data_IF_086686800475
#
_entry.id   IF_086686800475
#
_cell.length_a   1.000
_cell.length_b   1.000
_cell.length_c   1.000
_cell.angle_alpha   90.00
_cell.angle_beta   90.00
_cell.angle_gamma   90.00
#
_symmetry.space_group_name_H-M   'P 1'
#
loop_
_entity.id
_entity.type
_entity.pdbx_description
1 polymer ?
#
# COMPACT_ATOMS: atom_id res chain seq x y z
N UNK A 1 19.45 -11.35 23.18
CA UNK A 1 19.84 -12.96 21.87
C UNK A 1 18.44 -14.39 22.40
N UNK A 2 17.81 -14.18 22.21
CA UNK A 2 16.75 -14.94 22.77
C UNK A 2 16.89 -16.67 22.20
N UNK A 3 17.18 -17.72 23.23
CA UNK A 3 17.22 -18.97 22.73
C UNK A 3 16.52 -19.22 21.57
N UNK A 4 16.92 -19.75 20.56
CA UNK A 4 15.99 -20.59 19.39
C UNK A 4 15.03 -21.56 20.26
N UNK A 5 14.28 -21.35 21.06
CA UNK A 5 13.71 -22.94 20.96
C UNK A 5 13.45 -23.64 19.75
N UNK A 6 13.78 -24.50 19.91
CA UNK A 6 13.51 -25.89 18.40
C UNK A 6 12.18 -25.45 18.29
N UNK A 7 11.26 -24.98 17.60
CA UNK A 7 10.15 -25.24 17.39
C UNK A 7 9.29 -26.25 16.48
N UNK A 8 8.84 -27.16 17.52
CA UNK A 8 8.10 -28.49 16.66
C UNK A 8 7.13 -28.16 16.16
N UNK A 9 7.66 -28.27 14.69
CA UNK A 9 6.89 -27.73 13.92
C UNK A 9 5.87 -29.31 13.25
N UNK A 10 4.95 -29.21 13.53
CA UNK A 10 3.69 -30.69 13.21
C UNK A 10 2.74 -29.76 12.35
N UNK A 11 2.40 -31.00 11.41
CA UNK A 11 1.00 -30.62 10.21
C UNK A 11 0.13 -29.91 11.31
N UNK A 12 -1.22 -29.43 10.98
CA UNK A 12 -1.54 -28.34 11.97
C UNK A 12 -2.99 -29.56 12.39
N UNK A 13 -2.82 -30.60 11.60
CA UNK A 13 -4.01 -31.75 12.06
C UNK A 13 -3.39 -32.56 13.20
N UNK A 14 -2.28 -33.12 13.15
CA UNK A 14 -1.73 -33.77 13.96
C UNK A 14 -1.22 -33.20 15.23
N UNK A 15 -1.27 -31.58 15.03
CA UNK A 15 -0.50 -30.34 16.25
C UNK A 15 -2.52 -30.71 16.93
N UNK A 16 -3.05 -30.47 15.93
CA UNK A 16 -5.02 -30.59 17.05
C UNK A 16 -5.05 -31.56 17.60
N UNK A 17 -4.89 -32.70 16.67
CA UNK A 17 -4.93 -33.65 17.81
C UNK A 17 -4.27 -33.68 19.19
N UNK A 18 -3.19 -33.78 19.50
CA UNK A 18 -1.75 -33.77 20.39
C UNK A 18 -2.31 -32.75 21.25
N UNK A 19 -2.94 -31.26 20.88
CA UNK A 19 -3.14 -30.10 21.85
C UNK A 19 -5.26 -30.27 22.80
N UNK A 20 -5.73 -31.52 21.90
CA UNK A 20 -7.14 -31.75 22.36
C UNK A 20 -7.97 -30.47 22.01
N UNK A 21 -7.70 -29.52 19.98
CA UNK A 21 -8.22 -28.71 19.84
C UNK A 21 -8.89 -28.76 18.82
N UNK A 22 -10.59 -27.91 18.54
CA UNK A 22 -10.87 -27.82 17.12
C UNK A 22 -10.10 -27.24 15.92
N UNK A 23 -9.60 -27.82 14.78
CA UNK A 23 -9.02 -27.25 13.80
C UNK A 23 -9.85 -25.42 13.32
N UNK A 24 -11.16 -25.95 13.43
CA UNK A 24 -11.40 -24.88 13.25
C UNK A 24 -11.71 -22.98 14.43
N UNK A 25 -10.84 -23.84 15.24
CA UNK A 25 -10.81 -22.64 16.05
C UNK A 25 -9.58 -22.20 15.87
N UNK A 26 -8.38 -22.72 15.48
CA UNK A 26 -6.85 -22.70 14.46
C UNK A 26 -7.11 -21.68 13.87
N UNK A 27 -7.59 -22.17 12.98
CA UNK A 27 -7.88 -21.68 11.63
C UNK A 27 -8.35 -20.19 11.51
N UNK A 28 -9.36 -20.11 12.79
CA UNK A 28 -10.19 -19.11 12.78
C UNK A 28 -9.24 -18.17 13.60
N UNK A 29 -7.85 -18.48 14.42
CA UNK A 29 -7.07 -17.47 14.98
C UNK A 29 -6.34 -17.10 13.94
N UNK A 30 -5.54 -17.76 12.82
CA UNK A 30 -4.94 -17.62 11.75
C UNK A 30 -5.91 -16.48 10.87
N UNK A 31 -6.81 -16.55 10.68
CA UNK A 31 -7.32 -15.93 9.84
C UNK A 31 -7.50 -13.95 10.23
N UNK A 32 -7.50 -14.15 11.92
CA UNK A 32 -8.27 -12.75 12.71
C UNK A 32 -6.28 -12.24 12.77
N UNK A 33 -5.49 -12.94 12.51
CA UNK A 33 -4.08 -12.46 12.63
C UNK A 33 -3.71 -11.72 13.96
N UNK A 34 -4.60 -13.19 15.18
CA UNK A 34 -4.18 -13.19 16.64
C UNK A 34 -2.76 -14.28 16.78
N UNK A 35 -2.55 -15.08 15.40
CA UNK A 35 -1.42 -15.97 15.61
C UNK A 35 -0.45 -15.48 14.29
N UNK A 36 0.84 -15.03 14.68
CA UNK A 36 1.39 -14.42 13.54
C UNK A 36 2.36 -15.76 12.60
N UNK A 37 2.15 -15.62 11.30
CA UNK A 37 2.88 -16.30 10.17
C UNK A 37 4.44 -16.50 10.70
N UNK A 38 5.17 -17.57 10.41
CA UNK A 38 6.68 -17.61 10.59
C UNK A 38 6.85 -17.68 12.00
N UNK A 39 5.80 -17.38 12.63
CA UNK A 39 6.61 -17.51 13.94
C UNK A 39 5.84 -18.62 14.76
N UNK A 40 4.06 -18.54 14.77
CA UNK A 40 3.13 -19.45 15.40
C UNK A 40 3.12 -20.41 14.65
N UNK A 41 2.57 -19.96 13.09
CA UNK A 41 2.35 -21.41 11.57
C UNK A 41 3.25 -20.94 10.66
N UNK A 42 3.32 -21.99 9.47
CA UNK A 42 3.69 -21.92 8.44
C UNK A 42 3.16 -22.48 7.48
N UNK A 43 3.16 -21.85 5.81
CA UNK A 43 2.69 -22.54 5.40
C UNK A 43 3.45 -23.61 4.31
N UNK A 44 3.06 -24.78 4.32
CA UNK A 44 4.03 -25.56 3.33
C UNK A 44 3.60 -25.67 2.12
N UNK A 45 4.13 -26.55 1.16
CA UNK A 45 3.84 -25.75 -0.22
C UNK A 45 2.46 -26.23 -1.08
N UNK A 46 2.11 -27.68 -0.17
CA UNK A 46 0.96 -28.32 -0.56
C UNK A 46 -0.41 -27.38 0.01
N UNK A 47 -0.23 -25.88 0.42
CA UNK A 47 -1.25 -25.96 1.42
C UNK A 47 -1.83 -26.13 2.45
N UNK A 48 -1.07 -27.43 2.74
CA UNK A 48 -0.44 -27.61 4.15
C UNK A 48 -0.37 -26.70 5.04
N UNK A 49 -0.62 -26.46 6.69
CA UNK A 49 -0.26 -25.51 7.28
C UNK A 49 0.64 -26.46 8.68
N UNK A 50 1.70 -26.33 9.08
CA UNK A 50 2.46 -26.55 10.24
C UNK A 50 2.26 -25.31 11.19
N UNK A 51 2.20 -26.04 12.54
CA UNK A 51 2.30 -25.27 13.93
C UNK A 51 3.11 -25.33 14.56
N UNK A 52 3.51 -24.85 15.41
CA UNK A 52 4.75 -24.40 16.23
C UNK A 52 4.42 -24.98 17.45
N UNK A 53 3.92 -26.34 17.66
CA UNK A 53 3.44 -26.23 18.98
C UNK A 53 3.89 -25.48 20.50
N UNK A 54 5.04 -25.15 20.44
CA UNK A 54 5.97 -24.74 21.71
C UNK A 54 5.17 -23.14 21.77
N UNK A 55 5.48 -22.37 20.59
CA UNK A 55 5.16 -21.22 20.42
C UNK A 55 3.69 -20.71 20.79
N UNK A 56 2.79 -21.90 20.07
CA UNK A 56 1.46 -21.87 20.25
C UNK A 56 0.60 -21.67 21.37
N UNK A 57 1.63 -22.83 22.55
CA UNK A 57 0.87 -23.33 23.94
C UNK A 57 1.51 -22.31 24.93
N UNK A 58 2.82 -21.50 24.86
CA UNK A 58 3.02 -20.72 25.34
C UNK A 58 2.08 -19.24 25.29
N UNK A 59 1.98 -18.85 23.41
CA UNK A 59 0.98 -17.76 23.59
C UNK A 59 -0.46 -17.96 23.96
N UNK A 60 -0.85 -19.14 24.34
CA UNK A 60 -2.36 -20.15 24.77
C UNK A 60 -2.31 -19.62 26.54
N UNK A 61 -0.96 -19.74 27.09
CA UNK A 61 -1.20 -19.51 28.47
C UNK A 61 -1.55 -17.95 28.37
N UNK A 62 -0.41 -17.25 27.83
CA UNK A 62 -0.32 -15.80 28.12
C UNK A 62 -1.42 -15.25 28.05
N UNK A 63 -2.06 -16.00 26.89
CA UNK A 63 -3.74 -15.75 26.50
C UNK A 63 -4.75 -15.54 27.45
N UNK A 64 -4.93 -16.99 28.28
CA UNK A 64 -5.48 -17.16 29.58
C UNK A 64 -5.18 -16.40 30.61
N UNK A 65 -3.73 -16.37 30.71
CA UNK A 65 -3.24 -14.93 31.39
C UNK A 65 -3.68 -13.26 31.82
N UNK A 66 -3.84 -13.15 30.26
CA UNK A 66 -4.15 -11.85 30.25
C UNK A 66 -6.23 -11.89 30.26
N UNK A 67 -6.21 -12.87 30.45
CA UNK A 67 -8.17 -13.03 30.72
C UNK A 67 -8.41 -12.97 31.73
N UNK A 68 -7.10 -13.30 33.15
CA UNK A 68 -7.82 -13.10 34.15
C UNK A 68 -7.32 -11.88 35.03
N UNK A 69 -6.53 -10.70 34.37
CA UNK A 69 -6.44 -9.79 34.70
C UNK A 69 -8.01 -8.97 34.63
N UNK A 70 -8.06 -7.92 35.40
CA UNK A 70 -8.90 -6.89 35.70
C UNK A 70 -9.14 -6.20 33.94
N UNK A 71 -10.59 -6.09 33.83
CA UNK A 71 -11.06 -5.29 32.93
C UNK A 71 -10.48 -4.19 31.74
N UNK A 72 -9.76 -3.20 32.85
CA UNK A 72 -9.39 -2.20 33.18
C UNK A 72 -7.87 -2.67 31.84
N UNK A 73 -7.17 -3.40 32.84
CA UNK A 73 -5.78 -3.70 32.59
C UNK A 73 -5.97 -4.34 30.78
N UNK A 74 -7.07 -5.23 30.64
CA UNK A 74 -7.43 -6.31 29.49
C UNK A 74 -7.74 -4.91 28.07
N UNK A 75 -8.62 -3.97 28.33
CA UNK A 75 -8.75 -2.54 27.49
C UNK A 75 -7.66 -2.10 27.44
N UNK A 76 -6.18 -1.50 28.41
CA UNK A 76 -4.95 -0.73 28.07
C UNK A 76 -4.36 -1.79 27.63
N UNK A 77 -4.02 -3.03 27.58
CA UNK A 77 -2.95 -3.63 27.15
C UNK A 77 -3.69 -3.98 25.84
N UNK A 78 -4.47 -3.88 25.09
CA UNK A 78 -5.43 -4.03 23.97
C UNK A 78 -4.98 -2.51 23.08
N UNK A 79 -5.04 -1.57 23.80
CA UNK A 79 -5.03 0.30 22.93
C UNK A 79 -3.30 -0.21 22.68
N UNK A 80 -2.44 -0.46 23.98
CA UNK A 80 -0.85 -0.51 23.38
C UNK A 80 -0.63 -1.62 22.32
N UNK A 81 -1.32 -2.88 22.15
CA UNK A 81 -1.03 -3.81 21.57
C UNK A 81 -1.55 -3.14 19.48
N UNK A 82 -2.51 -2.53 19.81
CA UNK A 82 -3.01 -1.81 18.69
C UNK A 82 -2.11 -0.59 18.29
N UNK A 83 -1.50 0.34 19.38
CA UNK A 83 -0.23 1.28 18.92
C UNK A 83 0.96 0.46 18.02
N UNK A 84 1.16 -0.12 18.66
CA UNK A 84 2.38 -1.29 18.51
C UNK A 84 2.14 -1.58 16.78
N UNK A 85 0.90 -2.16 16.71
CA UNK A 85 1.00 -2.30 15.32
C UNK A 85 0.58 -1.50 14.29
N UNK A 86 -0.33 -0.23 14.57
CA UNK A 86 -0.17 0.86 13.73
C UNK A 86 1.67 1.39 13.62
N UNK A 87 2.45 1.52 14.39
CA UNK A 87 3.90 1.87 14.27
C UNK A 87 4.35 0.53 13.46
N UNK A 88 4.20 -0.74 13.47
CA UNK A 88 4.94 -1.93 12.71
C UNK A 88 4.09 -1.11 11.15
N UNK A 89 2.61 -1.26 11.29
CA UNK A 89 2.65 -0.75 10.01
C UNK A 89 3.30 0.34 8.99
N UNK A 90 3.30 1.26 9.78
CA UNK A 90 3.84 2.94 9.13
C UNK A 90 5.58 2.48 8.86
N UNK A 91 6.01 1.47 9.91
CA UNK A 91 7.26 0.97 9.74
C UNK A 91 8.12 0.45 8.18
N UNK A 92 6.68 -0.39 8.14
CA UNK A 92 6.79 -1.46 7.07
C UNK A 92 6.49 -0.99 5.72
N UNK A 93 5.21 0.27 5.77
CA UNK A 93 5.34 1.51 4.70
C UNK A 93 6.68 1.72 3.89
N UNK A 94 6.68 2.79 5.43
CA UNK A 94 8.64 3.31 4.72
C UNK A 94 9.52 2.32 4.41
N UNK A 95 9.58 1.06 4.41
CA UNK A 95 10.31 0.59 4.67
C UNK A 95 10.39 -0.57 2.87
N UNK A 96 8.80 -0.33 2.73
CA UNK A 96 8.31 -0.45 1.18
C UNK A 96 8.76 0.89 0.39
N UNK A 97 8.67 1.73 0.74
CA UNK A 97 8.87 2.90 0.11
C UNK A 97 10.92 3.09 -0.34
N UNK A 98 11.46 2.79 0.83
CA UNK A 98 12.74 2.58 0.93
C UNK A 98 13.20 1.66 -0.16
N UNK A 99 13.03 0.62 -0.50
CA UNK A 99 13.47 -0.60 -0.97
C UNK A 99 12.98 -0.26 -2.50
N UNK A 100 13.30 0.74 -3.54
CA UNK A 100 14.24 1.19 -4.39
C UNK A 100 14.42 2.93 -4.35
N UNK A 101 15.38 2.96 -3.60
CA UNK A 101 16.15 4.33 -3.56
C UNK A 101 17.61 4.45 -3.22
N UNK A 102 18.31 3.56 -3.90
CA UNK A 102 19.66 3.34 -4.70
C UNK A 102 20.08 3.02 -6.09
N UNK A 103 19.91 4.31 -6.69
CA UNK A 103 20.61 5.05 -7.95
C UNK A 103 20.47 4.11 -9.21
N UNK A 104 20.20 5.03 -9.80
CA UNK A 104 21.08 5.73 -10.27
C UNK A 104 20.22 7.43 -10.79
N UNK A 105 21.12 8.75 -10.70
CA UNK A 105 20.68 9.61 -11.73
C UNK A 105 19.67 9.88 -12.25
N UNK A 106 19.46 11.23 -12.79
CA UNK A 106 18.04 11.68 -13.75
C UNK A 106 18.85 11.31 -15.13
N UNK A 107 18.37 10.11 -15.28
CA UNK A 107 18.32 9.54 -17.07
C UNK A 107 17.12 10.00 -17.34
N UNK A 108 16.92 11.15 -17.51
CA UNK A 108 16.43 11.55 -19.09
C UNK A 108 15.58 10.35 -19.15
N UNK A 109 14.52 9.72 -18.80
CA UNK A 109 13.63 8.92 -19.66
C UNK A 109 13.42 10.01 -20.64
N UNK A 110 13.90 9.65 -22.05
CA UNK A 110 13.66 10.58 -23.31
C UNK A 110 12.27 9.41 -24.10
N UNK A 111 11.23 9.59 -22.93
CA UNK A 111 9.87 9.18 -23.51
C UNK A 111 9.22 10.19 -22.75
N UNK A 112 7.98 11.04 -23.60
CA UNK A 112 7.10 11.84 -23.19
C UNK A 112 6.38 11.87 -21.87
N UNK A 113 7.35 12.38 -20.76
CA UNK A 113 5.96 11.98 -19.40
C UNK A 113 4.51 12.39 -19.77
N UNK A 114 3.66 11.77 -20.00
CA UNK A 114 2.25 11.94 -20.22
C UNK A 114 2.02 12.15 -18.86
N UNK A 115 1.10 13.48 -18.25
CA UNK A 115 1.01 13.74 -17.26
C UNK A 115 -0.72 14.15 -17.32
N UNK A 116 -1.73 13.54 -16.20
CA UNK A 116 -3.52 13.54 -16.53
C UNK A 116 -3.38 14.69 -16.69
N UNK A 117 -4.66 15.15 -17.05
CA UNK A 117 -5.26 16.88 -17.17
C UNK A 117 -5.19 17.40 -16.11
N UNK A 118 -5.91 16.38 -14.74
CA UNK A 118 -6.40 17.09 -13.49
C UNK A 118 -4.57 17.57 -12.90
N UNK A 119 -3.83 16.46 -12.67
CA UNK A 119 -2.38 17.30 -12.56
C UNK A 119 -1.67 18.19 -13.06
N UNK A 120 -2.00 18.24 -14.79
CA UNK A 120 -1.33 19.25 -15.08
C UNK A 120 -2.16 20.15 -14.85
N UNK A 121 -3.47 21.00 -14.44
CA UNK A 121 -3.97 21.83 -13.74
C UNK A 121 -3.47 22.22 -12.43
N UNK A 122 -3.56 21.45 -11.55
CA UNK A 122 -3.19 21.36 -10.15
C UNK A 122 -1.70 22.12 -10.40
N UNK A 123 -0.54 21.56 -11.22
CA UNK A 123 0.69 21.83 -11.34
C UNK A 123 1.15 23.46 -11.55
N UNK A 124 0.00 23.73 -13.05
CA UNK A 124 -0.20 25.14 -13.66
C UNK A 124 -0.75 26.42 -12.59
N UNK A 125 -2.32 25.92 -12.22
CA UNK A 125 -3.01 27.08 -11.53
C UNK A 125 -3.17 26.52 -10.09
N UNK A 126 -2.46 25.67 -9.37
CA UNK A 126 -2.61 25.06 -7.84
C UNK A 126 -3.55 25.11 -7.37
N UNK A 127 -3.92 25.80 -6.19
CA UNK A 127 -5.24 25.96 -5.73
C UNK A 127 -6.50 26.02 -5.94
N UNK A 128 -5.96 27.07 -7.32
CA UNK A 128 -7.40 27.40 -8.34
C UNK A 128 -7.55 27.14 -9.59
N UNK A 129 -7.02 25.67 -9.53
CA UNK A 129 -7.01 24.72 -10.20
C UNK A 129 -8.67 24.97 -11.24
N UNK A 130 -9.03 25.16 -12.07
CA UNK A 130 -10.19 25.04 -13.06
C UNK A 130 -11.09 23.70 -12.91
N UNK A 131 -12.25 23.22 -13.04
CA UNK A 131 -13.06 22.32 -12.73
C UNK A 131 -12.33 21.38 -14.33
N UNK A 132 -12.66 19.69 -13.99
CA UNK A 132 -12.42 19.11 -15.45
C UNK A 132 -13.41 19.62 -16.52
N UNK A 133 -14.44 19.88 -16.54
CA UNK A 133 -15.74 20.34 -17.44
C UNK A 133 -14.80 21.45 -18.09
N UNK A 134 -14.62 22.21 -17.66
CA UNK A 134 -13.72 23.73 -17.93
C UNK A 134 -12.28 23.18 -18.79
N UNK A 135 -11.79 22.54 -17.99
CA UNK A 135 -10.40 22.20 -18.42
C UNK A 135 -10.88 21.03 -19.84
N UNK A 136 -12.01 20.10 -19.98
CA UNK A 136 -12.41 19.56 -21.38
C UNK A 136 -12.98 20.51 -22.30
N UNK A 137 -13.53 21.45 -22.39
CA UNK A 137 -13.99 22.69 -23.32
C UNK A 137 -12.50 23.60 -23.86
N UNK A 138 -11.41 23.70 -22.95
CA UNK A 138 -10.22 24.03 -23.29
C UNK A 138 -9.76 23.55 -23.99
N UNK A 139 -9.78 21.99 -23.93
CA UNK A 139 -9.32 21.18 -25.45
C UNK A 139 -10.10 20.80 -26.28
N UNK A 140 -11.42 21.00 -26.65
CA UNK A 140 -11.98 21.42 -27.65
C UNK A 140 -12.17 22.59 -28.23
N UNK A 141 -11.68 23.87 -27.69
CA UNK A 141 -11.55 25.19 -27.70
C UNK A 141 -10.02 25.12 -28.33
N UNK A 142 -9.18 24.22 -28.42
CA UNK A 142 -7.64 23.89 -28.75
C UNK A 142 -6.84 25.07 -28.20
N UNK A 143 -7.25 25.65 -26.55
CA UNK A 143 -6.45 26.49 -25.47
C UNK A 143 -5.17 25.55 -24.81
N UNK A 144 -5.22 24.40 -25.36
CA UNK A 144 -3.63 23.84 -24.72
C UNK A 144 -2.64 23.17 -25.56
N UNK A 145 -1.47 23.53 -25.81
CA UNK A 145 -0.70 23.25 -26.62
C UNK A 145 0.58 23.11 -26.15
N UNK A 146 1.38 21.63 -26.42
CA UNK A 146 0.80 20.53 -27.42
C UNK A 146 -0.58 20.02 -26.80
N UNK A 147 -1.53 19.63 -28.12
CA UNK A 147 -2.63 19.15 -28.02
C UNK A 147 -2.51 18.45 -26.96
N UNK A 148 -3.51 17.86 -26.28
CA UNK A 148 -3.47 16.74 -25.24
C UNK A 148 -4.12 15.29 -25.91
N UNK A 149 -3.55 14.35 -25.63
CA UNK A 149 -3.91 13.11 -25.78
C UNK A 149 -4.95 12.57 -25.24
N UNK A 150 -5.93 11.80 -26.06
CA UNK A 150 -6.78 10.87 -25.03
C UNK A 150 -6.62 9.47 -24.96
N UNK A 151 -6.43 9.35 -23.96
CA UNK A 151 -6.46 7.56 -23.34
C UNK A 151 -7.23 6.98 -22.75
N UNK A 152 -7.90 6.23 -23.59
CA UNK A 152 -9.21 5.61 -22.89
C UNK A 152 -10.34 6.78 -22.16
N UNK A 153 -10.81 6.80 -21.16
CA UNK A 153 -11.82 8.00 -20.70
C UNK A 153 -11.43 9.21 -20.07
N UNK A 154 -9.94 9.32 -20.42
CA UNK A 154 -9.07 10.37 -20.12
C UNK A 154 -7.94 11.44 -20.66
N UNK A 155 -7.60 12.77 -20.41
CA UNK A 155 -6.53 13.17 -21.36
C UNK A 155 -5.57 13.23 -20.62
N UNK A 156 -4.17 12.83 -21.33
CA UNK A 156 -3.30 13.23 -20.35
C UNK A 156 -2.43 14.38 -22.00
N UNK A 157 -1.45 14.93 -20.95
CA UNK A 157 -0.73 16.36 -21.13
C UNK A 157 0.49 16.07 -21.29
N UNK A 158 1.45 16.60 -21.95
CA UNK A 158 2.80 16.91 -21.68
C UNK A 158 3.05 17.55 -20.05
N UNK A 159 4.13 17.67 -19.68
CA UNK A 159 4.26 18.79 -18.46
C UNK A 159 4.68 19.91 -18.58
N UNK A 160 5.38 20.19 -19.85
CA UNK A 160 5.38 21.46 -20.72
C UNK A 160 4.19 22.11 -21.79
N UNK A 161 3.65 21.89 -21.54
CA UNK A 161 2.23 21.92 -22.21
C UNK A 161 1.74 23.39 -21.62
N UNK A 162 1.54 24.26 -22.33
CA UNK A 162 1.46 25.87 -22.07
C UNK A 162 -0.35 25.74 -22.11
N UNK A 163 -0.93 26.65 -21.38
CA UNK A 163 -2.28 27.19 -21.71
C UNK A 163 -2.06 28.36 -22.89
N UNK A 164 -2.65 28.71 -23.87
CA UNK A 164 -2.40 29.68 -25.23
C UNK A 164 -3.83 29.95 -25.38
N UNK A 165 -3.91 31.14 -25.66
CA UNK A 165 -5.49 32.06 -26.24
C UNK A 165 -5.22 31.69 -27.82
N UNK A 166 -6.34 30.84 -28.89
CA UNK A 166 -6.66 30.39 -30.44
C UNK A 166 -5.85 31.58 -30.78
N UNK A 167 -5.97 32.64 -30.50
CA UNK A 167 -5.34 34.25 -31.45
C UNK A 167 -3.87 34.47 -31.39
N UNK A 168 -3.32 33.87 -30.35
CA UNK A 168 -1.80 33.82 -29.76
C UNK A 168 -1.37 32.35 -30.46
N UNK A 169 -1.86 31.44 -30.23
CA UNK A 169 -1.29 30.85 -31.15
C UNK A 169 -1.54 30.58 -32.93
N UNK A 170 -2.62 31.32 -33.35
CA UNK A 170 -2.43 31.68 -34.91
C UNK A 170 -1.41 32.79 -35.28
N UNK A 171 -1.06 33.65 -34.35
CA UNK A 171 0.02 34.79 -34.93
C UNK A 171 1.35 33.67 -34.68
N UNK A 172 1.64 32.45 -33.97
CA UNK A 172 2.82 32.22 -33.37
C UNK A 172 2.51 31.60 -34.47
N UNK A 173 1.85 30.44 -35.53
CA UNK A 173 1.75 29.70 -36.48
C UNK A 173 1.90 30.39 -37.94
N UNK A 174 1.50 31.48 -38.05
CA UNK A 174 1.86 33.00 -39.25
C UNK A 174 3.34 33.07 -39.11
N UNK A 175 4.16 33.03 -37.90
CA UNK A 175 5.49 33.97 -38.16
C UNK A 175 6.51 32.82 -38.10
N UNK A 176 6.59 31.74 -38.52
CA UNK A 176 7.55 30.46 -38.67
C UNK A 176 8.28 30.21 -37.84
N UNK A 177 8.03 30.30 -36.79
CA UNK A 177 9.56 29.91 -35.57
C UNK A 177 9.04 28.50 -34.80
N UNK A 178 9.35 27.53 -35.74
CA UNK A 178 9.99 26.60 -34.72
C UNK A 178 11.41 26.67 -35.09
#
# INVERSE_FOLDING_TARGET
>A
MGKTKVGHWLPLEEAATIMNRSLRIIKSQMRNGRIQRDRHFRRVGDGQFELNLTEYLDWLNEEKERRKLPLLERVRLSIEDGDRKIIQAVAATQKKVAAPAEAPEASERRGPKLIPLNVWAEEMFGGYAPPVRTLRSWIRAGKIYPMPVKIGRSYFVKPDAEYVDPLVQKFRRSIGRY
#
